data_IF_671969067279
#
_entry.id   IF_671969067279
#
_cell.length_a   1.000
_cell.length_b   1.000
_cell.length_c   1.000
_cell.angle_alpha   90.00
_cell.angle_beta   90.00
_cell.angle_gamma   90.00
#
_symmetry.space_group_name_H-M   'P 1'
#
loop_
_entity.id
_entity.type
_entity.pdbx_description
1 polymer ?
#
# COMPACT_ATOMS: atom_id res chain seq x y z
N UNK A 1 -7.08 20.48 22.27
CA UNK A 1 -5.89 20.27 22.70
C UNK A 1 -5.14 19.00 23.42
N UNK A 2 -4.99 17.98 22.11
CA UNK A 2 -4.32 16.69 22.25
C UNK A 2 -2.53 17.42 22.95
N UNK A 3 -2.32 16.68 24.38
CA UNK A 3 -1.57 16.49 25.03
C UNK A 3 -0.32 15.81 24.43
N UNK A 4 -0.63 15.44 23.30
CA UNK A 4 0.04 14.48 22.21
C UNK A 4 0.17 14.59 21.54
N UNK A 5 1.53 14.98 20.39
CA UNK A 5 1.76 15.37 18.87
C UNK A 5 1.46 13.79 18.43
N UNK A 6 0.15 14.38 17.31
CA UNK A 6 0.22 13.35 15.75
C UNK A 6 1.70 12.95 15.05
N UNK A 7 2.06 11.78 15.05
CA UNK A 7 3.13 11.77 14.28
C UNK A 7 2.90 10.88 13.19
N UNK A 8 1.61 10.74 12.69
CA UNK A 8 1.22 10.04 11.47
C UNK A 8 -0.50 9.76 11.65
N UNK A 9 -0.62 10.47 9.99
CA UNK A 9 -2.20 10.60 9.81
C UNK A 9 -2.42 9.54 8.76
N UNK A 10 -3.30 8.31 8.89
CA UNK A 10 -3.49 7.37 7.77
C UNK A 10 -4.63 8.11 7.16
N UNK A 11 -5.11 8.07 5.77
CA UNK A 11 -6.33 8.47 5.06
C UNK A 11 -6.16 7.25 3.57
N UNK A 12 -7.68 6.78 4.47
CA UNK A 12 -8.02 5.94 3.32
C UNK A 12 -8.93 6.32 2.03
N UNK A 13 -8.50 6.29 1.14
CA UNK A 13 -8.90 6.69 -0.48
C UNK A 13 -9.61 5.97 -1.14
N UNK A 14 -10.53 5.94 -1.91
CA UNK A 14 -11.52 5.42 -2.78
C UNK A 14 -10.67 5.02 -3.56
N UNK A 15 -10.59 3.96 -4.32
CA UNK A 15 -9.94 3.40 -5.68
C UNK A 15 -9.92 4.01 -6.68
N UNK A 16 -11.12 5.06 -7.08
CA UNK A 16 -11.40 6.06 -7.92
C UNK A 16 -10.63 7.19 -7.99
N UNK A 17 -9.51 7.32 -8.87
CA UNK A 17 -8.71 8.76 -9.13
C UNK A 17 -9.03 10.02 -10.12
N UNK A 18 -10.81 9.31 -10.89
CA UNK A 18 -11.31 10.23 -11.61
C UNK A 18 -12.03 11.26 -10.40
N UNK A 19 -12.37 11.50 -9.43
CA UNK A 19 -12.49 12.72 -8.71
C UNK A 19 -12.05 13.77 -8.53
N UNK A 20 -12.13 14.50 -8.73
CA UNK A 20 -10.78 15.90 -8.57
C UNK A 20 -10.52 15.72 -7.51
N UNK A 21 -11.45 15.52 -6.66
CA UNK A 21 -11.00 15.72 -4.84
C UNK A 21 -10.21 14.45 -4.10
N UNK A 22 -10.12 13.23 -5.53
CA UNK A 22 -9.26 12.26 -4.39
C UNK A 22 -7.42 12.74 -4.99
N UNK A 23 -7.47 13.54 -6.75
CA UNK A 23 -6.41 13.64 -7.17
C UNK A 23 -5.58 14.56 -6.31
N UNK A 24 -6.49 15.56 -5.88
CA UNK A 24 -6.10 17.13 -4.63
C UNK A 24 -5.76 16.40 -3.20
N UNK A 25 -6.47 15.45 -3.12
CA UNK A 25 -6.09 15.08 -1.64
C UNK A 25 -4.32 13.84 -1.81
N UNK A 26 -4.34 13.37 -2.59
CA UNK A 26 -3.12 12.48 -3.26
C UNK A 26 -2.34 13.61 -3.16
N UNK A 27 -1.74 14.45 -4.14
CA UNK A 27 -0.84 15.23 -4.41
C UNK A 27 -0.44 16.58 -2.78
N UNK A 28 -1.28 16.56 -1.82
CA UNK A 28 -1.22 17.06 -0.68
C UNK A 28 -0.78 16.06 0.26
N UNK A 29 -0.78 14.93 0.34
CA UNK A 29 -0.10 14.16 1.02
C UNK A 29 1.31 13.95 0.93
N UNK A 30 2.23 13.45 2.51
CA UNK A 30 3.46 13.75 2.16
C UNK A 30 3.90 12.23 1.68
N UNK A 31 3.23 10.86 1.89
CA UNK A 31 3.58 9.72 0.53
C UNK A 31 1.98 8.92 0.50
N UNK A 32 2.11 8.08 -0.79
CA UNK A 32 1.26 7.11 -1.03
C UNK A 32 1.77 5.92 -1.12
N UNK A 33 0.75 5.01 -0.14
CA UNK A 33 1.08 3.57 -0.15
C UNK A 33 -0.15 2.96 -1.14
N UNK A 34 0.44 2.41 -1.98
CA UNK A 34 -0.52 1.65 -3.16
C UNK A 34 -0.19 -0.01 -3.08
N UNK A 35 -1.47 -0.61 -2.97
CA UNK A 35 -0.94 -2.23 -2.46
C UNK A 35 -1.01 -2.44 -4.66
N UNK A 36 -0.19 -3.45 -4.82
CA UNK A 36 -0.43 -3.95 -6.22
C UNK A 36 -0.09 -5.57 -6.02
N UNK A 37 -0.83 -6.18 -7.19
CA UNK A 37 -1.47 -7.69 -7.30
C UNK A 37 -0.33 -7.87 -8.90
N UNK A 38 -0.39 -9.36 -9.15
CA UNK A 38 0.26 -9.96 -10.35
C UNK A 38 -0.93 -10.13 -11.10
N UNK A 39 -1.72 -8.80 -11.20
CA UNK A 39 -3.08 -9.09 -11.99
C UNK A 39 -2.47 -7.52 -12.94
N UNK A 40 -3.08 -8.13 -14.59
CA UNK A 40 -2.86 -7.32 -15.61
C UNK A 40 -3.30 -6.07 -15.31
N UNK A 41 -4.65 -5.99 -15.08
CA UNK A 41 -5.45 -4.83 -15.46
C UNK A 41 -5.20 -3.50 -13.77
N UNK A 42 -4.93 -4.12 -12.58
CA UNK A 42 -3.84 -3.66 -11.74
C UNK A 42 -3.37 -3.04 -11.81
N UNK A 43 -2.29 -3.61 -12.29
CA UNK A 43 -1.00 -3.19 -12.78
C UNK A 43 -0.94 -2.32 -13.90
N UNK A 44 -1.59 -2.39 -14.86
CA UNK A 44 -1.98 -0.98 -16.05
C UNK A 44 -2.53 0.02 -14.99
N UNK A 45 -3.46 0.15 -14.53
CA UNK A 45 -4.21 0.83 -13.53
C UNK A 45 -3.27 1.81 -12.82
N UNK A 46 -2.55 0.92 -12.07
CA UNK A 46 -1.55 1.69 -10.57
C UNK A 46 -0.30 2.25 -11.43
N UNK A 47 0.37 1.84 -12.56
CA UNK A 47 1.28 2.29 -13.64
C UNK A 47 0.35 3.60 -14.18
N UNK A 48 0.31 3.23 -14.79
CA UNK A 48 -0.99 4.68 -15.31
C UNK A 48 -0.86 5.38 -14.32
N UNK A 49 -2.02 5.56 -13.71
CA UNK A 49 -1.84 6.33 -11.88
C UNK A 49 -0.44 6.49 -11.68
N UNK A 50 0.65 6.33 -11.62
CA UNK A 50 1.41 6.75 -10.67
C UNK A 50 2.48 7.84 -12.01
N UNK A 51 2.45 7.04 -13.07
CA UNK A 51 3.32 8.08 -14.30
C UNK A 51 2.38 9.34 -14.48
N UNK A 52 1.36 9.24 -13.93
CA UNK A 52 0.35 10.34 -14.53
C UNK A 52 0.71 11.08 -12.70
N UNK A 53 0.25 10.81 -11.63
CA UNK A 53 0.67 11.70 -10.44
C UNK A 53 2.39 11.88 -10.50
N UNK A 54 3.39 11.51 -11.13
CA UNK A 54 4.79 11.66 -10.98
C UNK A 54 4.84 12.49 -11.89
N UNK A 55 4.25 12.83 -13.05
CA UNK A 55 4.38 13.59 -14.04
C UNK A 55 3.93 15.04 -13.63
N UNK A 56 2.80 15.38 -12.99
CA UNK A 56 2.18 16.66 -12.48
C UNK A 56 3.18 16.93 -11.49
N UNK A 57 3.47 15.97 -10.31
CA UNK A 57 4.44 17.08 -9.41
C UNK A 57 5.97 17.05 -10.03
N UNK A 58 6.37 16.66 -10.75
CA UNK A 58 7.89 17.02 -11.38
C UNK A 58 8.16 18.48 -11.76
N UNK A 59 7.60 19.76 -12.50
CA UNK A 59 7.85 20.68 -12.33
C UNK A 59 7.01 21.63 -11.08
N UNK A 60 6.77 20.79 -9.93
CA UNK A 60 5.68 21.53 -8.79
C UNK A 60 6.56 20.87 -7.38
N UNK A 61 7.44 21.88 -7.06
CA UNK A 61 8.06 22.01 -5.82
C UNK A 61 7.29 22.44 -4.84
N UNK A 62 6.16 22.95 -5.12
CA UNK A 62 5.35 23.43 -3.76
C UNK A 62 4.65 21.96 -3.16
N UNK A 63 4.53 21.13 -3.94
CA UNK A 63 3.79 19.73 -4.03
C UNK A 63 4.28 19.03 -2.89
N UNK A 64 3.75 18.91 -2.08
CA UNK A 64 4.16 17.94 -0.65
C UNK A 64 4.78 16.74 -1.28
N UNK A 65 4.13 16.11 -1.88
CA UNK A 65 4.48 14.55 -1.93
C UNK A 65 5.71 14.02 -2.71
N UNK A 66 6.35 13.19 -1.51
CA UNK A 66 7.99 13.05 -1.47
C UNK A 66 7.65 11.81 -2.80
N UNK A 67 6.90 10.82 -2.43
CA UNK A 67 7.21 9.89 -3.44
C UNK A 67 5.84 8.67 -2.86
N UNK A 68 5.44 7.37 -4.40
CA UNK A 68 4.73 6.66 -4.46
C UNK A 68 5.03 5.31 -3.78
N UNK A 69 4.71 4.86 -2.64
CA UNK A 69 5.35 3.85 -2.57
C UNK A 69 4.37 2.39 -2.79
N UNK A 70 5.18 1.27 -3.48
CA UNK A 70 4.04 0.22 -3.63
C UNK A 70 4.67 -0.89 -3.19
N UNK A 71 3.80 -1.71 -2.93
CA UNK A 71 3.98 -3.15 -1.99
C UNK A 71 2.84 -4.06 -2.76
N UNK A 72 3.72 -5.28 -3.17
CA UNK A 72 2.89 -6.34 -3.42
C UNK A 72 1.93 -7.34 -2.62
N UNK A 73 0.81 -7.49 -3.25
CA UNK A 73 -0.36 -7.74 -2.00
C UNK A 73 -0.60 -9.03 -2.71
N UNK A 74 -1.61 -9.81 -1.77
CA UNK A 74 -2.64 -10.97 -2.23
C UNK A 74 -1.61 -12.33 -3.33
N UNK A 75 0.00 -11.39 -2.67
CA UNK A 75 0.65 -13.26 -3.16
C UNK A 75 0.84 -14.42 -3.22
N UNK A 76 0.10 -14.96 -4.09
CA UNK A 76 -0.07 -16.54 -3.80
C UNK A 76 1.35 -17.24 -3.67
N UNK A 77 1.53 -18.25 -2.80
CA UNK A 77 2.75 -19.44 -2.93
C UNK A 77 3.36 -20.07 -4.31
N UNK A 78 2.11 -20.06 -5.03
CA UNK A 78 2.47 -20.64 -6.45
C UNK A 78 2.23 -19.63 -7.75
N UNK A 79 2.28 -18.52 -7.17
CA UNK A 79 1.77 -17.64 -8.38
C UNK A 79 3.34 -17.95 -9.15
N UNK A 80 2.68 -17.37 -10.59
CA UNK A 80 3.81 -17.52 -11.99
C UNK A 80 4.81 -16.19 -11.71
N UNK A 81 6.26 -16.99 -10.90
CA UNK A 81 7.54 -16.05 -10.76
C UNK A 81 7.85 -15.07 -11.72
N UNK A 82 7.71 -15.86 -13.11
CA UNK A 82 7.54 -15.20 -14.42
C UNK A 82 6.82 -13.42 -14.73
N UNK A 83 5.95 -13.46 -14.63
CA UNK A 83 5.05 -12.33 -14.57
C UNK A 83 5.26 -11.60 -13.54
N UNK A 84 5.73 -11.95 -12.38
CA UNK A 84 5.90 -10.78 -11.31
C UNK A 84 7.14 -10.27 -11.13
N UNK A 85 8.20 -10.98 -12.04
CA UNK A 85 10.02 -10.57 -12.71
C UNK A 85 9.63 -9.46 -14.00
N UNK A 86 8.20 -9.94 -14.48
CA UNK A 86 8.05 -8.81 -15.72
C UNK A 86 7.79 -7.57 -15.14
N UNK A 87 6.88 -7.38 -13.67
CA UNK A 87 6.55 -6.21 -14.08
C UNK A 87 7.28 -5.42 -12.51
N UNK A 88 7.95 -6.32 -12.01
CA UNK A 88 9.29 -5.45 -11.11
C UNK A 88 10.44 -5.09 -11.80
N UNK A 89 10.44 -5.46 -13.05
CA UNK A 89 11.59 -4.73 -14.09
C UNK A 89 11.09 -3.96 -14.72
N UNK A 90 9.67 -3.49 -15.03
CA UNK A 90 9.00 -2.70 -15.76
C UNK A 90 8.78 -1.38 -14.52
N UNK A 91 8.20 -1.66 -13.35
CA UNK A 91 8.53 -0.49 -12.16
C UNK A 91 9.69 -0.36 -11.78
N UNK A 92 11.05 -1.00 -12.23
CA UNK A 92 12.12 -0.07 -11.74
C UNK A 92 12.89 0.55 -12.91
N UNK A 93 12.34 0.14 -14.30
CA UNK A 93 12.72 1.20 -15.37
C UNK A 93 11.58 2.60 -15.38
N UNK A 94 10.81 2.84 -14.78
CA UNK A 94 10.01 3.89 -14.42
C UNK A 94 10.23 4.45 -12.77
N UNK A 95 11.53 3.99 -12.49
CA UNK A 95 12.26 4.33 -10.99
C UNK A 95 10.95 4.24 -10.44
N UNK A 96 10.43 3.91 -10.02
CA UNK A 96 9.05 3.48 -8.80
C UNK A 96 9.35 2.88 -7.87
N UNK A 97 9.24 3.53 -6.66
CA UNK A 97 9.45 3.12 -5.44
C UNK A 97 9.17 1.53 -5.13
N UNK A 98 9.17 0.31 -4.82
CA UNK A 98 8.92 -0.85 -4.40
C UNK A 98 9.41 -1.49 -3.21
N UNK A 99 8.49 -1.71 -2.16
CA UNK A 99 8.81 -2.09 -0.84
C UNK A 99 9.27 -3.47 -0.86
N UNK A 100 10.31 -4.22 -0.44
CA UNK A 100 10.41 -5.16 -0.31
C UNK A 100 9.85 -6.49 0.29
N UNK A 101 8.92 -5.96 1.21
CA UNK A 101 7.90 -6.98 2.27
C UNK A 101 6.59 -7.27 1.12
N UNK A 102 6.40 -8.37 1.04
CA UNK A 102 5.14 -9.04 0.64
C UNK A 102 4.03 -8.93 1.41
N UNK A 103 2.75 -9.47 1.13
CA UNK A 103 1.70 -9.54 1.87
C UNK A 103 0.91 -10.93 0.88
N UNK A 104 0.72 -12.03 1.74
CA UNK A 104 0.70 -12.99 1.28
C UNK A 104 -1.09 -13.05 0.89
N UNK A 105 -1.73 -13.95 -0.30
CA UNK A 105 -2.97 -13.69 -0.20
C UNK A 105 -3.66 -15.20 0.51
N UNK A 106 -4.33 -15.19 2.03
CA UNK A 106 -4.18 -16.23 2.68
C UNK A 106 -6.13 -15.66 3.23
N UNK A 107 -6.91 -16.74 3.46
CA UNK A 107 -7.76 -17.05 3.74
C UNK A 107 -7.94 -16.28 5.32
N UNK A 108 -7.14 -16.22 6.03
CA UNK A 108 -7.91 -15.63 7.36
C UNK A 108 -8.61 -14.40 7.03
N UNK A 109 -8.26 -13.53 5.96
CA UNK A 109 -9.02 -12.25 6.13
C UNK A 109 -10.59 -12.39 5.95
N UNK A 110 -10.59 -13.65 5.72
CA UNK A 110 -11.96 -14.06 4.77
C UNK A 110 -12.84 -14.24 5.65
N UNK A 111 -12.32 -15.13 6.90
CA UNK A 111 -12.78 -15.56 8.33
C UNK A 111 -13.10 -14.95 9.36
N UNK A 112 -12.67 -13.89 9.31
CA UNK A 112 -12.51 -12.76 10.13
C UNK A 112 -14.77 -12.20 10.34
N UNK A 113 -15.53 -12.50 9.09
CA UNK A 113 -16.59 -12.30 9.03
C UNK A 113 -17.40 -13.82 9.73
N UNK A 114 -17.04 -14.32 9.82
CA UNK A 114 -17.76 -15.65 10.32
C UNK A 114 -17.70 -15.24 11.64
N UNK A 115 -19.09 -16.59 11.80
CA UNK A 115 -20.01 -16.61 12.97
C UNK A 115 -19.12 -17.16 13.94
N UNK A 116 -17.63 -18.12 13.55
CA UNK A 116 -17.08 -18.57 14.74
C UNK A 116 -15.88 -17.88 14.81
N UNK A 117 -15.66 -16.99 14.45
CA UNK A 117 -14.28 -15.99 14.50
C UNK A 117 -14.17 -15.58 15.80
N UNK A 118 -12.78 -16.08 16.71
CA UNK A 118 -12.81 -15.53 17.80
C UNK A 118 -11.44 -14.57 17.88
N UNK A 119 -11.43 -13.27 16.71
CA UNK A 119 -10.46 -12.74 16.64
C UNK A 119 -10.78 -11.89 15.76
N UNK A 120 -10.93 -10.33 15.82
CA UNK A 120 -10.94 -9.50 14.44
C UNK A 120 -8.84 -9.18 14.21
N UNK A 121 -9.24 -8.69 12.87
CA UNK A 121 -7.89 -8.70 12.10
C UNK A 121 -7.77 -7.16 11.57
N UNK A 122 -8.93 -6.84 11.04
CA UNK A 122 -9.35 -5.39 10.93
C UNK A 122 -10.15 -4.56 12.16
N UNK A 123 -9.22 -4.45 12.95
CA UNK A 123 -9.66 -3.28 13.98
C UNK A 123 -8.38 -1.86 14.03
N UNK A 124 -9.26 -0.78 14.13
CA UNK A 124 -8.32 0.54 14.46
C UNK A 124 -7.99 0.88 15.90
N UNK A 125 -8.97 -0.25 16.46
CA UNK A 125 -8.77 0.51 17.77
C UNK A 125 -7.87 -0.75 18.73
N UNK A 126 -8.04 -2.16 18.23
CA UNK A 126 -7.44 -3.12 19.04
C UNK A 126 -6.46 -3.34 18.23
N UNK A 127 -5.57 -4.04 18.88
CA UNK A 127 -3.92 -4.86 17.74
C UNK A 127 -4.51 -6.10 17.60
N UNK A 128 -4.34 -7.00 16.63
CA UNK A 128 -5.00 -8.06 15.47
C UNK A 128 -3.99 -9.07 16.91
N UNK A 129 -4.40 -10.24 17.00
CA UNK A 129 -4.17 -11.21 18.13
C UNK A 129 -2.64 -11.55 17.46
N UNK A 130 -1.99 -11.84 18.12
CA UNK A 130 -0.15 -12.40 17.54
C UNK A 130 -0.16 -13.42 16.74
N UNK A 131 -0.98 -14.20 16.99
CA UNK A 131 -1.21 -15.50 16.02
C UNK A 131 -1.81 -15.46 14.69
N UNK A 132 -2.77 -14.36 14.28
CA UNK A 132 -3.53 -13.74 13.36
C UNK A 132 -1.91 -13.00 12.51
N UNK A 133 -1.58 -12.43 13.40
CA UNK A 133 -0.33 -11.45 12.59
C UNK A 133 1.05 -12.16 11.91
N UNK A 134 2.00 -13.51 12.68
CA UNK A 134 2.44 -14.61 12.59
C UNK A 134 2.14 -15.09 10.66
N UNK A 135 3.15 -14.73 10.07
CA UNK A 135 3.33 -14.95 8.38
C UNK A 135 2.24 -14.04 7.89
N UNK A 136 1.50 -12.69 7.97
CA UNK A 136 0.84 -12.20 7.51
C UNK A 136 1.56 -11.48 6.41
N UNK A 137 2.29 -10.82 6.71
CA UNK A 137 3.52 -10.03 6.13
C UNK A 137 3.29 -8.81 6.92
N UNK A 138 2.65 -8.21 7.51
CA UNK A 138 2.01 -7.03 8.03
C UNK A 138 2.83 -6.15 9.13
N UNK A 139 3.53 -7.14 10.18
CA UNK A 139 4.64 -6.65 11.05
C UNK A 139 5.88 -5.97 10.07
N UNK A 140 6.40 -7.03 9.09
CA UNK A 140 7.23 -6.35 8.67
C UNK A 140 7.17 -4.93 7.50
N UNK A 141 5.84 -5.48 6.87
CA UNK A 141 5.33 -4.10 6.31
C UNK A 141 5.12 -2.72 7.04
N UNK A 142 5.11 -2.27 8.31
CA UNK A 142 5.17 -2.06 8.91
C UNK A 142 6.06 -1.32 9.61
N UNK A 143 7.34 -2.17 10.08
CA UNK A 143 8.65 -1.77 9.73
C UNK A 143 8.98 -1.45 9.11
N UNK A 144 8.96 -1.86 7.78
CA UNK A 144 9.84 -1.19 6.53
C UNK A 144 9.13 0.27 6.73
N UNK A 145 7.67 0.21 6.46
CA UNK A 145 7.27 1.85 5.96
C UNK A 145 7.70 2.68 7.44
N UNK A 146 7.35 2.24 8.58
CA UNK A 146 8.72 3.51 9.49
C UNK A 146 9.68 3.89 9.25
N UNK A 147 10.48 2.76 8.35
CA UNK A 147 11.80 3.01 8.22
C UNK A 147 12.05 3.99 6.94
N UNK A 148 11.30 3.47 6.12
CA UNK A 148 11.26 4.48 4.38
C UNK A 148 10.49 5.90 5.15
N UNK A 149 9.63 6.16 5.95
CA UNK A 149 8.88 7.57 6.46
C UNK A 149 9.86 8.28 7.44
N UNK A 150 10.56 7.21 7.80
CA UNK A 150 11.64 8.06 9.04
C UNK A 150 10.80 8.11 10.38
N UNK A 151 10.16 7.35 10.69
CA UNK A 151 9.08 7.40 11.57
C UNK A 151 9.70 6.68 13.44
#
# INVERSE_FOLDING_TARGET
>A
NSEHPIDLVLVDLPGTVDAQGVFRTIVNMDYVITPITADKMVMQSSLSFSTTVLDYIRDRPEIPLKDILFFWNKIERRANTEVFDIYQMMMQRLKLTVLETTVPDTCRYDKELSVSSKGYFRCTLLPPPAKLLKGSGFVELANELKEKLKL
#
